data_IF_083249297025
#
_entry.id   IF_083249297025
#
_cell.length_a   1.000
_cell.length_b   1.000
_cell.length_c   1.000
_cell.angle_alpha   90.00
_cell.angle_beta   90.00
_cell.angle_gamma   90.00
#
_symmetry.space_group_name_H-M   'P 1'
#
loop_
_entity.id
_entity.type
_entity.pdbx_description
1 polymer ?
#
# COMPACT_ATOMS: atom_id res chain seq x y z
N UNK A 1 5.75 -2.44 -14.61
CA UNK A 1 7.36 -2.23 -14.56
C UNK A 1 7.39 -0.96 -13.77
N UNK A 2 8.36 -1.74 -13.46
CA UNK A 2 8.90 -0.21 -11.90
C UNK A 2 10.68 0.15 -12.55
N UNK A 3 10.94 1.31 -12.86
CA UNK A 3 12.35 2.16 -12.85
C UNK A 3 12.32 2.72 -11.36
N UNK A 4 13.87 2.26 -10.66
CA UNK A 4 14.03 3.32 -9.44
C UNK A 4 15.03 4.23 -10.23
N UNK A 5 14.95 5.24 -9.46
CA UNK A 5 16.00 6.33 -9.78
C UNK A 5 16.22 6.82 -8.22
N UNK A 6 17.31 5.99 -7.59
CA UNK A 6 17.61 6.46 -6.50
C UNK A 6 18.30 7.64 -6.19
N UNK A 7 17.80 8.22 -5.92
CA UNK A 7 17.98 9.55 -5.25
C UNK A 7 19.04 8.99 -3.41
N UNK A 8 19.79 9.16 -3.22
CA UNK A 8 20.88 9.27 -2.31
C UNK A 8 20.67 9.16 -1.05
N UNK A 9 20.99 7.48 -0.41
CA UNK A 9 21.58 7.34 1.09
C UNK A 9 22.11 5.70 1.19
N UNK A 10 23.09 5.74 0.74
CA UNK A 10 23.30 3.87 2.10
C UNK A 10 22.73 2.56 1.55
N UNK A 11 23.17 2.04 1.17
CA UNK A 11 23.55 0.12 1.29
C UNK A 11 23.05 0.07 0.01
N UNK A 12 23.37 -0.71 -0.83
CA UNK A 12 23.58 -2.09 -1.64
C UNK A 12 23.00 -3.25 -0.81
N UNK A 13 21.36 -2.99 -0.74
CA UNK A 13 21.04 -3.74 0.65
C UNK A 13 19.56 -4.55 -0.86
N UNK A 14 20.08 -5.56 -0.34
CA UNK A 14 19.24 -7.11 -1.19
C UNK A 14 17.65 -6.53 -1.36
N UNK A 15 17.26 -6.50 -2.51
CA UNK A 15 15.80 -6.55 -2.55
C UNK A 15 15.10 -8.04 -2.50
N UNK A 16 14.57 -8.73 -1.66
CA UNK A 16 14.09 -9.53 -1.90
C UNK A 16 12.27 -10.01 -2.53
N UNK A 17 12.97 -10.97 -3.87
CA UNK A 17 11.74 -11.29 -4.73
C UNK A 17 10.67 -12.32 -3.64
N UNK A 18 9.90 -11.80 -3.84
CA UNK A 18 8.42 -12.54 -3.69
C UNK A 18 7.65 -13.33 -4.48
N UNK A 19 7.36 -14.46 -4.97
CA UNK A 19 6.76 -14.80 -5.97
C UNK A 19 5.76 -16.39 -5.80
N UNK A 20 4.20 -15.67 -5.89
CA UNK A 20 3.15 -16.76 -4.96
C UNK A 20 2.85 -17.19 -6.56
N UNK A 21 2.09 -19.17 -7.03
CA UNK A 21 1.02 -19.27 -7.29
C UNK A 21 1.53 -18.40 -8.90
N UNK A 22 2.58 -18.85 -9.71
CA UNK A 22 2.82 -18.80 -10.85
C UNK A 22 3.36 -17.36 -11.33
N UNK A 23 3.80 -16.28 -10.44
CA UNK A 23 4.05 -14.59 -10.66
C UNK A 23 5.49 -14.92 -10.69
N UNK A 24 5.73 -13.84 -11.22
CA UNK A 24 7.39 -13.84 -11.98
C UNK A 24 7.71 -12.55 -11.35
N UNK A 25 9.10 -11.88 -11.17
CA UNK A 25 9.45 -10.94 -10.97
C UNK A 25 10.98 -10.71 -12.00
N UNK A 26 10.77 -10.24 -13.21
CA UNK A 26 11.63 -10.05 -14.26
C UNK A 26 12.53 -9.09 -13.89
N UNK A 27 14.48 -9.00 -13.72
CA UNK A 27 15.02 -7.80 -14.05
C UNK A 27 15.48 -7.85 -15.47
N UNK A 28 14.83 -6.23 -15.91
CA UNK A 28 15.13 -6.44 -17.28
C UNK A 28 16.71 -5.07 -16.68
N UNK A 29 17.44 -4.43 -18.12
CA UNK A 29 18.59 -4.11 -17.88
C UNK A 29 18.14 -2.28 -17.38
N UNK A 30 16.71 -2.10 -17.47
CA UNK A 30 16.47 -0.41 -17.25
C UNK A 30 14.96 -0.59 -15.93
N UNK A 31 14.49 -1.71 -15.93
CA UNK A 31 13.20 -1.61 -15.04
C UNK A 31 12.97 -3.33 -14.64
N UNK A 32 12.68 -3.33 -13.10
CA UNK A 32 11.83 -4.94 -12.81
C UNK A 32 10.03 -5.51 -13.47
N UNK A 33 10.50 -6.15 -13.74
CA UNK A 33 8.70 -6.71 -14.63
C UNK A 33 8.20 -7.40 -13.86
N UNK A 34 7.11 -7.50 -13.30
CA UNK A 34 6.32 -8.15 -12.57
C UNK A 34 5.13 -8.60 -13.39
N UNK A 35 5.12 -9.72 -13.24
CA UNK A 35 4.41 -10.91 -14.05
C UNK A 35 3.39 -11.53 -13.52
N UNK A 36 1.59 -11.36 -13.56
CA UNK A 36 1.00 -12.79 -12.73
C UNK A 36 0.31 -13.48 -14.45
N UNK A 37 0.29 -14.75 -14.17
CA UNK A 37 -0.44 -15.30 -14.88
C UNK A 37 -2.28 -15.39 -14.65
N UNK A 38 -3.00 -15.50 -15.55
CA UNK A 38 -4.26 -15.90 -15.28
C UNK A 38 -4.02 -17.28 -13.73
N UNK A 39 -4.85 -17.01 -13.02
CA UNK A 39 -5.35 -17.97 -12.04
C UNK A 39 -6.82 -18.28 -11.94
N UNK A 40 -7.48 -19.37 -11.55
CA UNK A 40 -8.93 -19.53 -11.55
C UNK A 40 -8.57 -19.90 -10.14
N UNK A 41 -8.13 -20.12 -9.07
CA UNK A 41 -8.43 -19.85 -7.83
C UNK A 41 -7.12 -19.44 -6.82
N UNK A 42 -7.17 -18.97 -5.30
CA UNK A 42 -5.86 -18.17 -4.68
C UNK A 42 -5.48 -16.89 -5.33
N UNK A 43 -3.92 -16.95 -4.27
CA UNK A 43 -3.93 -15.54 -4.89
C UNK A 43 -2.52 -15.60 -5.50
N UNK A 44 -2.31 -15.44 -6.36
CA UNK A 44 -1.39 -15.17 -7.24
C UNK A 44 -0.07 -13.91 -6.53
N UNK A 45 0.98 -13.63 -6.78
CA UNK A 45 2.21 -12.31 -6.31
C UNK A 45 2.70 -12.57 -7.02
N UNK A 46 3.50 -11.17 -7.46
CA UNK A 46 4.90 -10.79 -7.48
C UNK A 46 5.05 -9.93 -7.04
N UNK A 47 6.43 -9.80 -6.07
CA UNK A 47 6.76 -8.88 -4.95
C UNK A 47 7.99 -8.60 -4.76
N UNK A 48 9.08 -7.30 -5.21
CA UNK A 48 10.08 -7.02 -4.57
C UNK A 48 9.50 -6.44 -3.36
N UNK A 49 10.54 -6.74 -1.44
CA UNK A 49 10.39 -6.14 -0.84
C UNK A 49 11.64 -6.08 0.05
N UNK A 50 11.76 -5.31 1.12
CA UNK A 50 13.10 -5.57 2.20
C UNK A 50 12.96 -5.55 3.29
N UNK A 51 11.75 -5.84 3.66
CA UNK A 51 10.81 -6.48 5.09
C UNK A 51 11.18 -8.05 5.25
N UNK A 52 11.13 -9.01 4.38
CA UNK A 52 11.54 -10.08 4.44
C UNK A 52 12.49 -10.87 5.10
N UNK A 53 13.77 -10.39 5.43
CA UNK A 53 15.06 -10.43 5.81
C UNK A 53 14.71 -10.51 7.33
N UNK A 54 14.11 -9.77 7.61
CA UNK A 54 13.68 -9.19 9.63
C UNK A 54 12.56 -10.27 9.81
N UNK A 55 13.10 -10.91 11.27
CA UNK A 55 12.06 -11.38 12.23
C UNK A 55 11.05 -10.48 12.95
N UNK A 56 12.09 -9.27 12.95
CA UNK A 56 11.10 -8.22 14.13
C UNK A 56 11.04 -7.05 13.22
N UNK A 57 9.77 -6.39 13.48
CA UNK A 57 9.12 -4.82 12.81
C UNK A 57 10.35 -4.23 13.35
N UNK A 58 10.69 -3.99 14.53
CA UNK A 58 11.54 -2.97 15.06
C UNK A 58 12.74 -2.81 14.41
N UNK A 59 13.29 -3.84 13.23
CA UNK A 59 14.44 -3.80 12.53
C UNK A 59 14.27 -3.43 10.98
N UNK A 60 12.98 -2.79 10.68
CA UNK A 60 12.43 -2.77 9.40
C UNK A 60 13.38 -1.15 8.86
N UNK A 61 14.01 -1.14 7.68
CA UNK A 61 15.16 -0.44 7.48
C UNK A 61 14.67 1.06 7.45
N UNK A 62 13.21 1.45 7.04
CA UNK A 62 12.82 2.88 6.94
C UNK A 62 11.76 3.25 8.27
N UNK A 63 12.15 4.64 8.16
CA UNK A 63 11.73 5.41 9.62
C UNK A 63 11.14 7.08 8.80
N UNK A 64 10.79 7.83 9.83
CA UNK A 64 10.58 9.05 9.13
C UNK A 64 11.67 9.42 8.65
N UNK A 65 11.48 10.70 7.56
CA UNK A 65 13.01 11.61 6.77
C UNK A 65 13.62 10.52 5.89
N UNK A 66 12.62 9.87 4.96
CA UNK A 66 12.88 9.67 3.66
C UNK A 66 12.00 9.87 2.44
N UNK A 67 12.71 9.40 1.51
CA UNK A 67 11.85 9.49 0.12
C UNK A 67 11.88 8.67 -0.62
N UNK A 68 10.47 8.10 -0.72
CA UNK A 68 10.46 6.98 -1.93
C UNK A 68 10.22 7.47 -3.56
N UNK A 69 11.01 7.38 -4.49
CA UNK A 69 10.88 7.81 -6.14
C UNK A 69 11.30 6.90 -7.35
N UNK A 70 10.38 6.44 -7.56
CA UNK A 70 10.39 5.31 -9.01
C UNK A 70 9.69 6.15 -10.12
N UNK A 71 9.89 5.50 -11.01
CA UNK A 71 8.95 5.59 -12.64
C UNK A 71 8.03 4.28 -12.42
N UNK A 72 6.68 3.76 -12.73
CA UNK A 72 6.18 3.04 -12.93
C UNK A 72 5.00 2.72 -14.01
N UNK A 73 5.15 1.83 -14.86
CA UNK A 73 4.00 1.84 -15.14
C UNK A 73 3.26 0.75 -14.93
N UNK A 74 1.25 0.31 -15.35
CA UNK A 74 0.93 -0.69 -15.11
C UNK A 74 0.57 -1.58 -16.77
N UNK A 75 0.08 -2.58 -16.75
CA UNK A 75 -0.65 -3.30 -18.04
C UNK A 75 -1.85 -3.09 -18.42
N UNK A 76 -2.43 -2.54 -17.74
CA UNK A 76 -3.78 -2.57 -18.10
C UNK A 76 -4.36 -0.95 -17.51
N UNK A 77 -5.23 0.16 -17.85
CA UNK A 77 -5.83 1.00 -17.53
C UNK A 77 -6.73 0.83 -16.02
N UNK A 78 -7.14 1.33 -15.45
CA UNK A 78 -7.89 1.04 -14.14
C UNK A 78 -9.25 0.84 -14.30
N UNK A 79 -9.82 -0.64 -13.74
CA UNK A 79 -11.20 -0.99 -14.46
C UNK A 79 -11.08 -2.06 -15.18
N UNK A 80 -9.73 -2.13 -15.73
CA UNK A 80 -9.32 -3.37 -16.56
C UNK A 80 -8.68 -4.55 -15.91
N UNK A 81 -7.45 -3.94 -15.02
CA UNK A 81 -6.34 -4.58 -14.61
C UNK A 81 -7.18 -5.37 -12.88
N UNK A 82 -6.93 -6.34 -13.02
CA UNK A 82 -7.55 -7.20 -11.76
C UNK A 82 -6.45 -7.41 -10.74
N UNK A 83 -7.15 -7.41 -9.45
CA UNK A 83 -6.56 -7.71 -8.23
C UNK A 83 -6.06 -6.48 -7.70
N UNK A 84 -5.02 -6.16 -7.34
CA UNK A 84 -4.39 -5.08 -6.41
C UNK A 84 -2.37 -4.89 -6.99
N UNK A 85 -2.24 -4.05 -6.97
CA UNK A 85 -0.92 -3.39 -7.50
C UNK A 85 -0.55 -2.26 -6.30
N UNK A 86 0.74 -1.92 -6.54
CA UNK A 86 1.21 -0.50 -5.89
C UNK A 86 2.43 -0.63 -5.42
N UNK A 87 3.05 0.36 -4.63
CA UNK A 87 4.12 0.62 -3.60
C UNK A 87 3.85 1.56 -2.88
N UNK A 88 4.88 1.94 -1.87
CA UNK A 88 4.90 2.62 -0.38
C UNK A 88 5.97 1.81 0.44
N UNK A 89 5.84 1.98 1.72
CA UNK A 89 6.08 1.47 3.15
C UNK A 89 5.00 0.72 3.91
N UNK A 90 5.10 -0.29 4.23
CA UNK A 90 4.11 -1.05 4.97
C UNK A 90 4.51 -1.99 6.07
N UNK A 91 4.13 -2.04 6.95
CA UNK A 91 4.72 -3.03 8.13
C UNK A 91 3.83 -4.65 8.24
N UNK A 92 3.36 -4.82 7.18
CA UNK A 92 2.96 -6.16 7.02
C UNK A 92 2.49 -6.45 7.97
N UNK A 93 1.24 -5.91 8.67
CA UNK A 93 0.36 -6.50 9.74
C UNK A 93 0.18 -7.41 10.12
N UNK A 94 -0.20 -8.55 8.64
CA UNK A 94 -0.97 -9.70 8.45
C UNK A 94 0.68 -11.12 7.88
N UNK A 95 1.69 -10.18 8.11
CA UNK A 95 2.92 -10.38 7.94
C UNK A 95 2.98 -10.45 6.22
N UNK A 96 4.63 -11.11 6.17
CA UNK A 96 5.14 -12.07 5.09
C UNK A 96 3.53 -13.16 4.83
N UNK A 97 3.11 -13.55 4.28
CA UNK A 97 2.40 -14.82 3.43
C UNK A 97 3.30 -16.38 4.50
N UNK A 98 4.27 -16.02 4.84
CA UNK A 98 5.13 -17.33 5.29
C UNK A 98 5.41 -16.68 6.75
N UNK A 99 5.28 -15.81 7.14
CA UNK A 99 5.18 -15.24 8.83
C UNK A 99 3.91 -14.92 9.65
N UNK A 100 3.17 -15.53 10.38
CA UNK A 100 1.79 -15.31 11.11
C UNK A 100 1.62 -14.46 12.15
N UNK A 101 2.30 -14.00 12.51
CA UNK A 101 2.23 -12.48 13.88
C UNK A 101 1.67 -11.33 13.40
N UNK A 102 0.45 -11.40 13.85
CA UNK A 102 -0.33 -9.68 13.19
C UNK A 102 -0.08 -8.54 14.18
N UNK A 103 -0.02 -7.91 13.82
CA UNK A 103 0.11 -6.24 13.95
C UNK A 103 -0.83 -5.46 13.58
N UNK A 104 -0.81 -4.53 14.13
CA UNK A 104 -1.65 -2.98 13.74
C UNK A 104 -0.97 -2.59 12.71
N UNK A 105 -2.01 -2.76 11.84
CA UNK A 105 -1.30 -2.21 10.47
C UNK A 105 -1.02 -0.38 10.15
N UNK A 106 0.09 -0.27 9.75
CA UNK A 106 0.68 1.32 9.08
C UNK A 106 1.21 0.93 7.95
N UNK A 107 0.81 2.20 6.90
CA UNK A 107 0.96 1.97 5.75
C UNK A 107 0.96 3.13 4.97
N UNK A 108 1.72 3.97 3.66
CA UNK A 108 1.64 4.62 3.16
C UNK A 108 1.90 4.35 1.83
N UNK A 109 0.96 4.72 1.07
CA UNK A 109 1.31 3.89 -0.29
C UNK A 109 0.44 4.56 -1.48
N UNK A 110 0.98 4.45 -2.99
CA UNK A 110 0.25 4.53 -3.93
C UNK A 110 -0.17 3.18 -4.23
N UNK A 111 -1.36 2.83 -4.28
CA UNK A 111 -2.41 1.74 -4.35
C UNK A 111 -3.56 1.51 -5.13
N UNK A 112 -3.53 0.89 -6.33
CA UNK A 112 -4.49 0.38 -7.08
C UNK A 112 -5.26 -0.85 -6.53
N UNK A 113 -6.87 -0.88 -6.50
CA UNK A 113 -7.57 -2.14 -6.11
C UNK A 113 -8.53 -1.86 -6.97
N UNK A 114 -8.92 -3.09 -7.55
CA UNK A 114 -9.83 -3.89 -9.13
C UNK A 114 -11.24 -3.36 -7.86
N UNK A 115 -12.24 -3.60 -8.75
CA UNK A 115 -13.79 -3.46 -8.58
C UNK A 115 -14.42 -4.69 -7.54
N UNK A 116 -13.78 -5.94 -7.30
CA UNK A 116 -13.89 -6.78 -6.49
C UNK A 116 -13.08 -6.89 -4.94
N UNK A 117 -12.13 -6.08 -5.37
CA UNK A 117 -11.89 -5.44 -3.70
C UNK A 117 -12.26 -4.62 -3.32
N UNK A 118 -12.66 -4.89 -1.73
CA UNK A 118 -13.31 -4.09 -0.98
C UNK A 118 -12.21 -3.57 0.39
N UNK A 119 -11.45 -2.78 0.12
CA UNK A 119 -10.98 -1.98 1.14
C UNK A 119 -11.33 -1.04 1.53
N UNK A 120 -11.94 -0.73 2.87
CA UNK A 120 -12.88 -0.19 4.19
C UNK A 120 -12.23 1.11 4.47
N UNK A 121 -11.15 1.75 3.52
CA UNK A 121 -10.32 2.52 3.95
C UNK A 121 -10.96 4.28 3.45
N UNK A 122 -11.92 4.10 2.31
CA UNK A 122 -12.53 5.23 2.14
C UNK A 122 -14.07 5.74 2.74
N UNK A 123 -14.27 6.54 3.18
CA UNK A 123 -15.75 7.45 2.99
C UNK A 123 -16.73 7.53 2.11
N UNK A 124 -15.87 7.75 1.12
CA UNK A 124 -16.29 7.56 -0.29
C UNK A 124 -15.42 7.45 -1.31
N UNK A 125 -16.10 6.57 -2.29
CA UNK A 125 -15.10 5.66 -3.31
C UNK A 125 -14.97 4.43 -2.62
N UNK A 126 -15.11 3.33 -2.72
CA UNK A 126 -15.17 2.20 -2.43
C UNK A 126 -13.53 1.43 -2.00
N UNK A 127 -12.52 2.20 -2.14
CA UNK A 127 -10.93 2.48 -1.91
C UNK A 127 -10.46 1.57 -3.27
N UNK A 128 -10.97 2.15 -4.64
CA UNK A 128 -10.91 1.47 -5.91
C UNK A 128 -10.26 2.34 -6.49
N UNK A 129 -9.66 1.91 -7.76
CA UNK A 129 -8.87 2.82 -8.47
C UNK A 129 -7.63 2.45 -8.28
N UNK A 130 -7.32 3.69 -8.97
CA UNK A 130 -6.00 4.11 -8.76
C UNK A 130 -5.40 5.34 -7.44
N UNK A 131 -5.10 5.17 -6.61
CA UNK A 131 -5.48 6.26 -5.31
C UNK A 131 -3.76 6.26 -4.45
N UNK A 132 -3.54 7.52 -4.01
CA UNK A 132 -2.65 7.15 -2.65
C UNK A 132 -3.76 7.18 -1.35
N UNK A 133 -2.90 6.82 -0.35
CA UNK A 133 -3.47 6.38 0.99
C UNK A 133 -2.36 6.05 2.06
N UNK A 134 -3.15 6.45 3.31
CA UNK A 134 -2.08 6.23 4.83
C UNK A 134 -3.00 5.43 5.56
N UNK A 135 -2.90 4.89 6.62
CA UNK A 135 -3.44 4.27 7.74
C UNK A 135 -2.42 4.06 8.93
N UNK A 136 -2.44 4.14 10.20
CA UNK A 136 -1.62 4.16 11.17
C UNK A 136 -3.29 4.12 12.16
N UNK A 137 -2.78 2.66 12.25
CA UNK A 137 -3.40 2.04 13.82
C UNK A 137 -2.52 1.88 14.89
N UNK A 138 -1.49 1.97 14.82
CA UNK A 138 -0.43 2.57 15.57
C UNK A 138 -0.48 3.44 16.85
N UNK A 139 -0.85 4.49 16.51
CA UNK A 139 -1.25 6.03 17.69
C UNK A 139 -2.35 5.42 18.82
N UNK A 140 -1.80 5.74 19.44
CA UNK A 140 -2.16 6.36 21.14
C UNK A 140 -4.13 6.07 20.62
N UNK A 141 -4.50 7.18 19.91
CA UNK A 141 -5.98 6.98 19.41
C UNK A 141 -6.55 5.65 18.34
N UNK A 142 -5.80 5.15 17.64
CA UNK A 142 -6.22 4.32 17.10
C UNK A 142 -6.23 2.88 18.29
N UNK A 143 -5.02 3.00 19.38
CA UNK A 143 -5.44 1.55 20.11
C UNK A 143 -6.76 1.88 21.26
N UNK A 144 -6.99 3.25 21.60
CA UNK A 144 -7.51 3.42 22.91
C UNK A 144 -9.23 3.15 21.71
N UNK A 145 -9.15 2.74 20.58
CA UNK A 145 -10.57 2.09 20.34
C UNK A 145 -10.15 0.08 20.13
N UNK A 146 -9.39 0.07 20.31
CA UNK A 146 -9.41 -1.56 20.51
C UNK A 146 -10.55 -1.97 21.21
N UNK A 147 -10.96 -1.73 23.05
CA UNK A 147 -12.11 -2.57 23.70
C UNK A 147 -13.09 -2.59 23.24
N UNK A 148 -13.26 -1.37 22.02
CA UNK A 148 -14.76 -1.54 21.03
C UNK A 148 -14.59 -1.72 20.13
N UNK A 149 -13.81 -2.47 19.61
CA UNK A 149 -13.36 -2.81 18.21
C UNK A 149 -14.50 -3.82 18.14
N UNK A 150 -15.12 -4.67 18.74
CA UNK A 150 -16.27 -5.66 18.30
C UNK A 150 -17.23 -5.25 18.09
N UNK A 151 -17.78 -4.20 18.72
CA UNK A 151 -18.88 -3.34 18.54
C UNK A 151 -18.77 -2.38 17.27
N UNK A 152 -17.63 -1.63 17.37
CA UNK A 152 -17.46 -0.67 16.08
C UNK A 152 -17.51 -1.74 14.64
N UNK A 153 -16.96 -3.06 14.68
CA UNK A 153 -17.58 -4.16 13.54
C UNK A 153 -18.55 -4.16 13.00
N UNK A 154 -19.45 -4.52 14.28
CA UNK A 154 -20.82 -4.78 14.38
C UNK A 154 -21.76 -3.31 13.47
N UNK A 155 -21.32 -2.34 14.19
CA UNK A 155 -21.79 -0.98 13.92
C UNK A 155 -21.28 -0.62 12.27
N UNK A 156 -20.48 -0.86 12.13
CA UNK A 156 -19.96 -0.93 10.69
C UNK A 156 -20.42 -1.92 9.88
N UNK A 157 -21.28 -2.51 10.13
CA UNK A 157 -22.52 -3.31 9.15
C UNK A 157 -23.41 -2.78 8.52
N UNK A 158 -23.83 -1.95 9.74
CA UNK A 158 -25.17 -1.10 9.29
C UNK A 158 -24.35 0.37 8.81
N UNK A 159 -24.90 0.37 7.72
CA UNK A 159 -24.54 1.99 6.67
C UNK A 159 -24.78 2.93 7.47
N UNK A 160 -26.03 3.29 7.52
CA UNK A 160 -26.53 4.90 8.29
C UNK A 160 -25.40 4.69 9.83
N UNK A 161 -25.21 4.21 10.57
CA UNK A 161 -24.00 3.87 11.60
C UNK A 161 -22.81 4.24 10.90
N UNK A 162 -22.45 3.53 9.49
CA UNK A 162 -21.43 3.77 9.64
C UNK A 162 -21.25 5.35 9.04
N UNK A 163 -21.69 5.69 8.28
CA UNK A 163 -21.93 7.21 7.87
C UNK A 163 -21.54 8.16 9.32
N UNK A 164 -22.32 7.74 10.20
CA UNK A 164 -21.59 8.92 11.50
C UNK A 164 -20.75 8.17 12.35
N UNK A 165 -19.86 7.42 12.56
CA UNK A 165 -18.78 6.94 13.33
C UNK A 165 -17.48 7.04 12.65
N UNK A 166 -17.60 6.81 11.67
CA UNK A 166 -16.29 6.40 10.33
C UNK A 166 -15.34 7.59 9.96
N UNK A 167 -16.04 8.84 10.11
CA UNK A 167 -15.33 9.70 10.23
C UNK A 167 -14.24 10.07 11.30
N UNK A 168 -14.80 9.79 12.55
CA UNK A 168 -13.95 9.98 13.79
C UNK A 168 -12.90 8.85 13.64
N UNK A 169 -13.19 7.55 13.71
CA UNK A 169 -12.60 6.09 12.80
C UNK A 169 -11.20 6.66 12.55
N UNK A 170 -11.68 7.34 11.18
CA UNK A 170 -10.47 7.47 9.91
C UNK A 170 -9.55 8.63 10.69
N UNK A 171 -10.23 9.54 11.41
CA UNK A 171 -9.21 10.42 11.74
C UNK A 171 -8.23 9.82 12.93
N UNK A 172 -8.57 8.93 13.95
CA UNK A 172 -7.97 8.12 14.74
C UNK A 172 -6.97 7.30 14.16
N UNK A 173 -7.51 6.80 13.12
CA UNK A 173 -6.90 5.61 12.22
C UNK A 173 -5.64 6.54 11.28
N UNK A 174 -5.63 7.38 11.54
CA UNK A 174 -4.52 8.51 10.62
C UNK A 174 -4.92 8.12 9.15
N UNK A 175 -6.29 8.00 8.66
CA UNK A 175 -6.42 7.27 7.38
C UNK A 175 -6.61 9.11 6.47
N UNK A 176 -5.92 8.55 5.69
CA UNK A 176 -6.12 9.74 4.28
C UNK A 176 -6.41 8.90 3.04
N UNK A 177 -6.80 9.59 2.47
CA UNK A 177 -7.51 8.83 1.09
C UNK A 177 -7.27 10.05 -0.58
N UNK A 178 -6.65 9.98 -1.45
CA UNK A 178 -7.14 10.60 -2.64
C UNK A 178 -6.84 10.32 -3.65
N UNK A 179 -8.10 10.24 -4.78
CA UNK A 179 -8.11 9.37 -6.28
C UNK A 179 -6.82 9.95 -7.22
N UNK A 180 -6.38 8.93 -7.96
CA UNK A 180 -5.43 9.89 -8.79
C UNK A 180 -6.13 9.46 -10.00
N UNK A 181 -6.41 10.94 -10.79
CA UNK A 181 -6.62 10.66 -12.23
C UNK A 181 -5.63 10.88 -13.40
N UNK A 182 -4.51 9.70 -13.46
CA UNK A 182 -3.52 9.80 -14.26
C UNK A 182 -3.43 8.52 -15.05
N UNK A 183 -3.12 8.48 -15.90
CA UNK A 183 -3.02 7.30 -16.85
C UNK A 183 -2.26 6.35 -16.57
N UNK A 184 -2.50 5.09 -16.01
CA UNK A 184 -1.59 3.78 -15.04
C UNK A 184 -1.06 3.70 -16.40
N UNK A 185 -1.18 3.24 -17.51
CA UNK A 185 -0.35 2.78 -18.67
C UNK A 185 0.71 3.63 -19.38
N UNK A 186 0.80 4.65 -18.90
CA UNK A 186 1.78 5.88 -19.07
C UNK A 186 2.86 5.07 -18.27
N UNK A 187 3.68 5.66 -18.42
CA UNK A 187 4.99 5.83 -17.72
C UNK A 187 4.81 7.14 -16.74
N UNK A 188 4.94 7.03 -15.16
CA UNK A 188 5.13 8.37 -14.49
C UNK A 188 5.71 8.67 -13.25
N UNK A 189 6.67 9.45 -12.88
CA UNK A 189 7.87 9.46 -11.82
C UNK A 189 6.66 9.68 -10.82
N UNK A 190 6.62 8.77 -9.63
CA UNK A 190 5.93 9.00 -8.82
C UNK A 190 6.60 9.11 -7.19
N UNK A 191 6.43 10.00 -6.44
CA UNK A 191 7.41 9.98 -4.95
C UNK A 191 6.60 10.19 -3.77
N UNK A 192 7.46 9.83 -2.80
CA UNK A 192 6.41 10.07 -1.68
C UNK A 192 7.69 10.38 -0.87
N UNK A 193 7.42 11.29 0.20
CA UNK A 193 8.13 12.01 0.87
C UNK A 193 7.44 11.72 2.52
N UNK A 194 8.01 10.78 3.08
CA UNK A 194 8.02 10.26 4.69
C UNK A 194 8.23 11.21 5.67
N UNK A 195 7.47 12.21 5.97
CA UNK A 195 8.07 13.12 7.13
C UNK A 195 7.88 13.17 8.59
N UNK A 196 8.18 13.79 9.70
CA UNK A 196 7.44 13.58 11.49
C UNK A 196 6.12 13.85 11.06
N UNK A 197 6.01 15.11 10.40
CA UNK A 197 4.93 15.70 10.08
C UNK A 197 3.30 15.10 9.42
N UNK A 198 4.16 13.86 8.97
CA UNK A 198 2.93 13.71 8.05
C UNK A 198 3.63 13.01 6.49
N UNK A 199 2.97 12.44 4.95
CA UNK A 199 3.56 11.95 4.43
C UNK A 199 2.87 13.08 3.17
N UNK A 200 4.19 13.47 1.76
CA UNK A 200 3.48 14.09 0.54
C UNK A 200 3.81 12.84 -0.04
N UNK A 201 2.55 13.09 -1.24
CA UNK A 201 2.74 12.18 -2.21
C UNK A 201 2.53 13.31 -3.91
N UNK A 202 3.76 12.78 -4.71
CA UNK A 202 4.20 13.32 -5.93
C UNK A 202 3.34 12.31 -7.39
N UNK A 203 3.36 13.19 -8.29
CA UNK A 203 2.96 12.54 -9.41
C UNK A 203 3.69 13.42 -10.64
N UNK A 204 4.32 12.84 -11.28
CA UNK A 204 5.02 13.76 -12.52
C UNK A 204 5.56 15.31 -11.78
N UNK A 205 5.89 15.41 -10.92
CA UNK A 205 6.44 16.46 -10.20
C UNK A 205 4.95 16.88 -9.37
N UNK A 206 4.42 17.04 -9.64
CA UNK A 206 2.68 17.55 -9.00
C UNK A 206 2.46 17.27 -7.89
N UNK A 207 2.15 17.83 -6.75
CA UNK A 207 1.38 17.43 -5.57
C UNK A 207 0.46 16.83 -5.57
N UNK A 208 -0.45 16.02 -4.97
CA UNK A 208 -1.56 15.61 -4.66
C UNK A 208 -2.27 15.65 -3.57
#
# INVERSE_FOLDING_TARGET
MFRQEIGQNNGNRPFRILALNGGHVLQEDAYWRFVLPPITKGYADAQIDDYGFYHRRRFYPWQQGVRLSLQARFSHSAGILKGTAGFGFWNAPFGDPTIRWPALPQAVWFFYASAPSDLPLALQGAGRGWFVATLDATTFSAVSLVPLAPLLLLLNQNRQLRSYIWPMIRQRLGISYAPLAVDMTAWHHYALDWQGAGCSFYVDEALI
#
